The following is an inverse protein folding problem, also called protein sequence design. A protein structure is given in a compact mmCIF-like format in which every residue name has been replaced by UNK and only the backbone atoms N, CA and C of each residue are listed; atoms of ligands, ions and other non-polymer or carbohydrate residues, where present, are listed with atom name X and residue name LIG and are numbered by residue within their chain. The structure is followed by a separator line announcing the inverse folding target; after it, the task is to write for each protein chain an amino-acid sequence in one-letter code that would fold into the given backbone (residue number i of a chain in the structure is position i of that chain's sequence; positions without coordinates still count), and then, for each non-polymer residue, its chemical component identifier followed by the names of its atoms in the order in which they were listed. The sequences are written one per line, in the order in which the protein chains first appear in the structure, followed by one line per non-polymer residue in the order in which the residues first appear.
data_IF_861529134742
#
_entry.id   IF_861529134742
#
_cell.length_a   1.000
_cell.length_b   1.000
_cell.length_c   1.000
_cell.angle_alpha   90.00
_cell.angle_beta   90.00
_cell.angle_gamma   90.00
#
_symmetry.space_group_name_H-M   'P 1'
#
loop_
_entity.id
_entity.type
_entity.pdbx_description
1 polymer ?
#
# COMPACT_ATOMS: atom_id res chain seq x y z
N UNK A 1 0.82 13.29 24.56
CA UNK A 1 1.60 12.27 23.92
C UNK A 1 1.81 11.25 24.19
N UNK A 2 2.69 9.91 23.95
CA UNK A 2 2.82 8.70 24.52
C UNK A 2 3.43 8.95 25.36
N UNK A 3 4.40 7.39 26.24
CA UNK A 3 4.50 7.70 27.10
C UNK A 3 5.94 6.62 26.90
N UNK A 4 7.46 7.81 27.47
CA UNK A 4 8.42 7.22 26.98
C UNK A 4 8.58 5.24 27.12
N UNK A 5 9.41 4.58 26.20
CA UNK A 5 9.10 2.91 26.56
C UNK A 5 7.83 2.34 25.93
N UNK A 6 6.83 2.91 25.83
CA UNK A 6 5.64 2.48 25.48
C UNK A 6 5.44 1.98 23.91
N UNK A 7 5.03 0.74 23.46
CA UNK A 7 4.82 0.46 22.39
C UNK A 7 3.04 0.82 21.44
N UNK A 8 2.87 1.17 20.43
CA UNK A 8 1.59 1.27 20.09
C UNK A 8 1.27 0.57 18.70
N UNK A 9 0.53 0.18 18.18
CA UNK A 9 0.23 -0.39 17.08
C UNK A 9 -0.57 0.40 16.52
N UNK A 10 -0.54 1.25 14.97
CA UNK A 10 -0.90 2.16 14.40
C UNK A 10 -1.51 0.82 13.34
N UNK A 11 -2.96 1.19 12.96
CA UNK A 11 -3.62 1.02 11.95
C UNK A 11 -5.06 1.12 11.76
N UNK A 12 -5.36 0.88 10.53
CA UNK A 12 -6.70 1.59 9.72
C UNK A 12 -7.91 0.98 9.92
N UNK A 13 -7.81 0.19 10.58
CA UNK A 13 -9.13 -0.88 10.82
C UNK A 13 -9.78 -1.24 9.78
N UNK A 14 -8.66 -1.47 8.37
CA UNK A 14 -9.15 -2.11 7.19
C UNK A 14 -8.41 -3.84 6.60
N UNK A 15 -9.58 -4.70 7.73
CA UNK A 15 -8.95 -5.71 7.20
C UNK A 15 -9.41 -5.92 5.37
N UNK A 16 -8.70 -5.99 4.96
CA UNK A 16 -9.36 -6.74 3.72
C UNK A 16 -8.22 -8.04 2.84
N UNK A 17 -9.34 -8.88 2.25
CA UNK A 17 -8.21 -9.78 1.60
C UNK A 17 -7.57 -9.39 -0.04
N UNK A 18 -6.53 -9.83 0.12
CA UNK A 18 -5.60 -9.26 -1.10
C UNK A 18 -6.45 -8.82 -2.23
N UNK A 19 -6.89 -10.05 -2.94
CA UNK A 19 -7.53 -9.87 -3.99
C UNK A 19 -9.21 -9.22 -3.54
N UNK A 20 -9.47 -8.55 -2.93
CA UNK A 20 -10.31 -7.58 -2.87
C UNK A 20 -9.70 -6.32 -3.16
N UNK A 21 -8.30 -5.88 -2.38
CA UNK A 21 -7.63 -4.56 -2.30
C UNK A 21 -7.16 -4.91 -3.88
N UNK A 22 -6.44 -5.94 -4.56
CA UNK A 22 -6.36 -5.54 -5.69
C UNK A 22 -7.84 -5.39 -6.74
N UNK A 23 -8.56 -5.99 -6.61
CA UNK A 23 -9.74 -5.53 -7.23
C UNK A 23 -10.36 -4.08 -7.58
N UNK A 24 -10.19 -3.58 -6.34
CA UNK A 24 -10.83 -1.92 -5.94
C UNK A 24 -9.78 -1.04 -6.57
N UNK A 25 -7.87 -1.42 -6.70
CA UNK A 25 -7.26 -0.92 -7.51
C UNK A 25 -7.13 -1.20 -8.72
N UNK A 26 -7.93 -1.64 -9.39
CA UNK A 26 -8.32 -2.08 -10.78
C UNK A 26 -9.32 -0.78 -11.22
N UNK A 27 -10.47 -1.01 -10.51
CA UNK A 27 -11.48 -0.47 -10.46
C UNK A 27 -11.44 0.74 -10.19
N UNK A 28 -10.12 1.60 -9.43
CA UNK A 28 -10.15 3.01 -9.80
C UNK A 28 -9.23 3.65 -10.37
N UNK A 29 -8.36 2.88 -11.20
CA UNK A 29 -7.68 2.33 -12.10
C UNK A 29 -8.60 2.79 -14.01
N UNK A 30 -9.50 2.12 -13.67
CA UNK A 30 -10.44 1.92 -14.25
C UNK A 30 -11.45 3.38 -14.90
N UNK A 31 -11.61 4.06 -13.65
CA UNK A 31 -12.44 5.57 -13.54
C UNK A 31 -11.52 6.52 -13.76
N UNK A 32 -10.29 6.51 -13.00
CA UNK A 32 -8.79 7.66 -13.50
C UNK A 32 -8.15 7.69 -14.30
N UNK A 33 -8.10 6.42 -14.58
CA UNK A 33 -7.14 6.16 -16.14
C UNK A 33 -7.33 5.11 -17.21
N UNK A 34 -8.23 5.44 -17.71
CA UNK A 34 -8.88 4.09 -18.54
C UNK A 34 -7.69 3.49 -19.57
N UNK A 35 -7.57 2.34 -19.71
CA UNK A 35 -7.13 1.61 -20.70
C UNK A 35 -7.64 1.57 -21.90
N UNK A 36 -7.26 1.47 -23.52
CA UNK A 36 -7.49 1.44 -24.73
C UNK A 36 -7.62 -0.05 -24.57
N UNK A 37 -7.08 -0.92 -23.63
CA UNK A 37 -7.12 -2.57 -24.22
C UNK A 37 -8.54 -2.99 -23.06
N UNK A 38 -8.88 -2.26 -22.53
CA UNK A 38 -10.35 -2.85 -21.49
C UNK A 38 -10.06 -2.39 -20.08
N UNK A 39 -10.33 -3.20 -19.41
CA UNK A 39 -10.38 -3.50 -17.58
C UNK A 39 -9.30 -3.50 -17.10
N UNK A 40 -9.30 -3.41 -16.43
CA UNK A 40 -7.12 -3.68 -15.25
C UNK A 40 -7.82 -4.55 -15.32
N UNK A 41 -8.51 -4.99 -14.73
CA UNK A 41 -8.78 -6.12 -13.79
C UNK A 41 -8.63 -7.66 -15.23
N UNK A 42 -8.41 -7.56 -16.09
CA UNK A 42 -7.65 -8.35 -17.59
C UNK A 42 -6.65 -8.57 -16.86
N UNK A 43 -5.68 -7.79 -16.32
CA UNK A 43 -4.43 -8.09 -15.72
C UNK A 43 -3.95 -9.10 -14.39
N UNK A 44 -4.91 -9.28 -14.04
CA UNK A 44 -5.00 -10.41 -12.96
C UNK A 44 -4.41 -11.90 -13.25
N UNK A 45 -3.29 -12.35 -12.44
CA UNK A 45 -2.76 -13.45 -13.07
C UNK A 45 -2.94 -14.11 -11.58
N UNK A 46 -3.87 -15.18 -11.75
CA UNK A 46 -3.02 -16.20 -10.37
C UNK A 46 -2.09 -16.85 -10.35
N UNK A 47 -1.48 -17.01 -9.03
CA UNK A 47 -0.47 -17.69 -9.01
C UNK A 47 -0.49 -18.97 -7.97
N UNK A 48 0.64 -19.75 -7.51
CA UNK A 48 0.76 -20.39 -6.29
C UNK A 48 1.74 -19.56 -5.54
N UNK A 49 0.59 -19.93 -4.26
CA UNK A 49 0.67 -18.81 -2.99
C UNK A 49 2.11 -19.63 -2.42
N UNK A 50 2.84 -18.82 -1.77
CA UNK A 50 4.33 -19.42 -1.19
C UNK A 50 3.81 -19.65 0.12
N UNK A 51 3.99 -21.21 1.05
CA UNK A 51 4.73 -21.73 2.07
C UNK A 51 4.26 -20.01 3.13
N UNK A 52 2.68 -20.13 4.11
CA UNK A 52 3.08 -19.28 5.26
C UNK A 52 2.40 -18.29 4.58
N UNK A 53 1.69 -17.96 3.25
CA UNK A 53 1.33 -16.48 3.20
C UNK A 53 0.06 -16.02 3.89
N UNK A 54 -0.09 -14.97 4.10
CA UNK A 54 -1.11 -14.35 5.14
C UNK A 54 -2.29 -13.75 4.01
N UNK A 55 -3.67 -14.29 4.29
CA UNK A 55 -4.70 -13.76 3.32
C UNK A 55 -4.66 -12.79 3.62
N UNK A 56 -4.80 -11.74 5.00
CA UNK A 56 -4.91 -10.80 5.15
C UNK A 56 -4.21 -10.28 6.19
N UNK A 57 -3.92 -8.99 6.57
CA UNK A 57 -3.27 -8.21 7.99
C UNK A 57 -4.22 -7.74 8.25
N UNK A 58 -4.15 -7.78 9.70
CA UNK A 58 -5.36 -7.03 10.87
C UNK A 58 -4.56 -6.68 11.92
N UNK A 59 -4.68 -5.07 12.13
CA UNK A 59 -3.47 -4.30 13.10
C UNK A 59 -4.71 -3.81 14.07
N UNK A 60 -4.60 -4.35 15.59
CA UNK A 60 -5.18 -4.00 16.76
C UNK A 60 -4.95 -2.45 17.19
N UNK A 61 -5.26 -1.55 16.83
CA UNK A 61 -5.11 -0.07 17.01
C UNK A 61 -5.71 0.89 18.58
N UNK A 62 -6.61 -0.57 18.58
CA UNK A 62 -7.36 0.36 20.46
C UNK A 62 -6.50 1.06 21.25
N UNK A 63 -5.31 0.45 21.20
CA UNK A 63 -4.39 1.15 22.52
C UNK A 63 -4.20 2.56 22.15
N UNK A 64 -3.75 3.04 20.95
CA UNK A 64 -3.19 3.93 20.72
C UNK A 64 -4.38 5.08 20.43
N UNK A 65 -5.89 4.43 20.01
CA UNK A 65 -7.11 5.42 20.21
C UNK A 65 -7.34 5.57 21.91
N UNK A 66 -7.48 4.65 22.46
CA UNK A 66 -7.85 4.86 24.14
C UNK A 66 -6.48 5.93 24.75
N UNK A 67 -5.38 5.79 24.69
CA UNK A 67 -4.43 6.67 25.07
C UNK A 67 -4.07 7.52 24.41
N UNK A 68 -4.36 7.78 23.36
CA UNK A 68 -3.67 9.16 22.97
C UNK A 68 -4.83 9.69 22.10
N UNK A 69 -6.25 9.23 21.87
CA UNK A 69 -6.99 9.51 21.09
C UNK A 69 -7.06 10.06 19.34
N UNK A 70 -5.90 8.93 18.89
CA UNK A 70 -5.47 9.05 17.82
C UNK A 70 -6.32 8.28 16.96
N UNK A 71 -7.14 8.44 15.73
CA UNK A 71 -7.92 7.60 15.35
C UNK A 71 -7.34 7.56 13.36
N UNK A 72 -7.57 7.15 12.44
CA UNK A 72 -7.17 7.39 11.24
C UNK A 72 -8.43 8.11 10.75
N UNK A 73 -7.11 9.30 10.10
CA UNK A 73 -7.85 10.53 9.03
C UNK A 73 -8.87 10.04 7.74
N UNK A 74 -8.29 8.31 7.31
CA UNK A 74 -8.38 8.08 6.09
C UNK A 74 -9.43 7.18 6.28
N UNK A 75 -10.53 6.71 5.43
CA UNK A 75 -11.21 5.06 5.10
C UNK A 75 -10.45 4.70 4.70
N UNK A 76 -10.65 3.45 4.11
CA UNK A 76 -9.80 2.20 2.97
C UNK A 76 -10.60 2.81 1.83
N UNK A 77 -11.38 3.77 1.71
CA UNK A 77 -11.92 3.88 0.47
C UNK A 77 -11.29 5.02 -0.14
N UNK A 78 -11.55 6.16 0.93
CA UNK A 78 -10.56 7.52 0.69
C UNK A 78 -8.79 7.23 0.21
N UNK A 79 -8.45 6.48 1.44
CA UNK A 79 -7.27 6.45 1.45
C UNK A 79 -6.61 5.56 0.02
N UNK A 80 -7.44 4.70 -0.10
CA UNK A 80 -6.42 3.92 -1.47
C UNK A 80 -6.64 5.15 -2.72
N UNK A 81 -7.86 5.29 -2.77
CA UNK A 81 -8.02 6.85 -4.06
C UNK A 81 -7.12 7.56 -4.39
N UNK A 82 -6.56 8.17 -2.85
CA UNK A 82 -5.51 9.20 -3.08
C UNK A 82 -4.68 8.54 -3.42
N UNK A 83 -4.16 7.48 -2.65
CA UNK A 83 -2.86 6.51 -2.68
C UNK A 83 -2.53 6.31 -4.63
N UNK A 84 -3.62 5.90 -4.78
CA UNK A 84 -3.84 5.87 -6.52
C UNK A 84 -3.48 7.15 -7.09
N UNK A 85 -4.02 7.73 -6.68
CA UNK A 85 -3.98 9.32 -7.74
C UNK A 85 -2.57 9.89 -7.46
N UNK A 86 -2.03 9.89 -6.53
CA UNK A 86 -0.44 9.80 -6.52
C UNK A 86 0.17 9.30 -6.84
N UNK A 87 0.13 8.34 -7.20
CA UNK A 87 1.56 7.15 -8.49
C UNK A 87 1.12 7.71 -9.64
N UNK A 88 -0.45 8.12 -10.20
CA UNK A 88 -0.63 8.75 -11.45
C UNK A 88 0.13 10.10 -11.36
N UNK A 89 -0.07 10.90 -10.46
CA UNK A 89 0.79 11.96 -10.71
C UNK A 89 2.16 12.42 -10.51
N UNK A 90 2.57 11.11 -9.85
CA UNK A 90 3.95 10.93 -9.72
C UNK A 90 4.92 10.01 -10.37
N UNK A 91 4.17 10.02 -11.79
CA UNK A 91 5.11 9.03 -12.73
C UNK A 91 6.78 8.99 -13.33
N UNK A 92 7.18 10.32 -12.85
CA UNK A 92 8.24 10.05 -12.67
C UNK A 92 9.22 9.50 -11.74
N UNK A 93 8.35 9.55 -10.55
CA UNK A 93 8.92 9.00 -9.15
C UNK A 93 8.92 7.26 -9.73
N UNK A 94 7.95 7.04 -10.28
CA UNK A 94 7.71 5.36 -10.45
C UNK A 94 8.42 5.10 -11.54
N UNK A 95 9.12 5.54 -12.04
CA UNK A 95 9.97 5.46 -13.25
C UNK A 95 11.64 5.68 -13.12
N UNK A 96 12.02 6.24 -11.87
CA UNK A 96 13.22 6.08 -11.15
C UNK A 96 13.35 5.15 -10.52
N UNK A 97 12.50 4.94 -9.49
CA UNK A 97 12.19 3.53 -9.18
C UNK A 97 12.74 2.37 -10.17
N UNK A 98 11.50 2.36 -10.60
CA UNK A 98 11.75 0.64 -12.05
C UNK A 98 13.27 0.80 -12.87
N UNK A 99 13.59 2.05 -13.05
CA UNK A 99 14.75 2.46 -13.86
C UNK A 99 15.78 1.64 -12.93
N UNK A 100 16.04 1.62 -11.94
CA UNK A 100 17.43 1.30 -10.97
C UNK A 100 17.85 1.60 -10.59
N UNK A 101 17.67 3.31 -10.89
CA UNK A 101 18.90 4.17 -9.88
C UNK A 101 18.98 3.99 -8.44
N UNK A 102 17.87 3.95 -7.70
CA UNK A 102 17.74 2.73 -6.29
C UNK A 102 18.68 2.15 -6.41
N UNK A 103 18.76 1.42 -7.03
CA UNK A 103 19.57 0.26 -6.98
C UNK A 103 21.08 0.27 -7.15
N UNK A 104 21.47 1.60 -7.91
CA UNK A 104 22.55 1.93 -8.03
C UNK A 104 22.88 2.50 -6.70
N UNK A 105 22.18 3.46 -6.01
CA UNK A 105 22.55 3.86 -4.91
C UNK A 105 22.57 3.65 -3.66
N UNK A 106 22.11 2.52 -3.93
CA UNK A 106 22.40 1.11 -2.80
C UNK A 106 23.51 0.75 -3.14
N UNK A 107 23.63 0.39 -4.11
CA UNK A 107 25.49 -0.38 -4.63
C UNK A 107 26.49 0.62 -3.90
N UNK A 108 26.19 1.44 -4.41
CA UNK A 108 27.82 2.34 -3.91
C UNK A 108 27.46 2.94 -2.41
N UNK A 109 26.32 2.66 -1.63
CA UNK A 109 26.36 2.94 0.12
C UNK A 109 26.73 2.19 0.61
N UNK A 110 26.47 0.73 -0.06
CA UNK A 110 26.44 -0.95 0.80
C UNK A 110 27.33 -1.58 0.24
N UNK A 111 27.56 -1.60 -0.97
CA UNK A 111 28.74 -2.81 -1.87
C UNK A 111 30.10 -2.92 -0.78
N UNK A 112 30.07 -1.95 -0.04
CA UNK A 112 31.73 -1.77 0.90
C UNK A 112 31.42 -3.07 2.08
N UNK A 113 30.33 -3.08 2.75
CA UNK A 113 30.19 -3.82 3.32
C UNK A 113 30.43 -5.50 3.99
#
# INVERSE_FOLDING_TARGET
GGRPGETYNVGGWNEKPNLEIVKTVCALLDTLRPAAEGPYARLITYVKDRPGHDRRYAIDARKIERELGWRPAETFDTGIRKTVQWYLEHADWVARVQSGSYRDWVATHYAVR
#
